data_IF_881088539435
#
_entry.id   IF_881088539435
#
_cell.length_a   1.000
_cell.length_b   1.000
_cell.length_c   1.000
_cell.angle_alpha   90.00
_cell.angle_beta   90.00
_cell.angle_gamma   90.00
#
_symmetry.space_group_name_H-M   'P 1'
#
loop_
_entity.id
_entity.type
_entity.pdbx_description
1 polymer ?
#
# COMPACT_ATOMS: atom_id res chain seq x y z
N UNK A 1 34.21 -43.70 -12.53
CA UNK A 1 32.84 -43.28 -12.14
C UNK A 1 32.46 -43.44 -11.19
N UNK A 2 32.26 -42.13 -10.43
CA UNK A 2 32.58 -42.28 -8.95
C UNK A 2 31.23 -42.40 -8.53
N UNK A 3 31.20 -43.38 -7.83
CA UNK A 3 29.77 -44.03 -7.22
C UNK A 3 29.27 -43.29 -6.17
N UNK A 4 28.55 -42.03 -5.60
CA UNK A 4 28.35 -41.25 -5.08
C UNK A 4 27.54 -41.92 -3.92
N UNK A 5 28.13 -41.78 -2.58
CA UNK A 5 27.39 -42.76 -1.32
C UNK A 5 26.10 -42.54 -1.25
N UNK A 6 25.51 -43.18 -0.33
CA UNK A 6 24.22 -43.02 -0.11
C UNK A 6 23.88 -42.64 1.04
N UNK A 7 24.75 -41.63 1.82
CA UNK A 7 24.56 -40.24 2.15
C UNK A 7 24.75 -39.15 1.16
N UNK A 8 25.13 -38.92 0.19
CA UNK A 8 25.04 -37.97 -0.86
C UNK A 8 23.50 -38.27 -1.44
N UNK A 9 23.36 -39.01 -1.69
CA UNK A 9 21.68 -39.32 -2.05
C UNK A 9 20.58 -38.44 -1.04
N UNK A 10 20.43 -38.80 0.45
CA UNK A 10 20.45 -38.29 1.62
C UNK A 10 20.52 -36.71 1.46
N UNK A 11 21.33 -36.32 1.33
CA UNK A 11 21.72 -34.71 1.58
C UNK A 11 21.49 -34.32 0.49
N UNK A 12 21.17 -35.12 -0.61
CA UNK A 12 20.47 -34.83 -1.70
C UNK A 12 18.84 -34.17 -2.09
N UNK A 13 18.43 -35.36 -1.32
CA UNK A 13 16.89 -35.60 -1.04
C UNK A 13 16.49 -34.40 -0.44
N UNK A 14 17.43 -34.24 0.87
CA UNK A 14 17.07 -33.47 2.04
C UNK A 14 17.27 -31.30 1.36
N UNK A 15 18.21 -31.67 0.52
CA UNK A 15 18.23 -30.18 0.48
C UNK A 15 17.28 -29.99 -0.69
N UNK A 16 16.72 -30.70 -2.30
CA UNK A 16 15.42 -30.44 -2.72
C UNK A 16 14.30 -30.08 -1.81
N UNK A 17 14.16 -31.13 -0.85
CA UNK A 17 13.17 -30.65 0.07
C UNK A 17 13.03 -29.11 0.22
N UNK A 18 14.44 -28.96 1.07
CA UNK A 18 14.21 -27.61 1.80
C UNK A 18 14.10 -26.58 0.40
N UNK A 19 14.52 -26.75 -0.31
CA UNK A 19 14.20 -25.64 -1.88
C UNK A 19 12.74 -25.55 -1.61
N UNK A 20 11.64 -27.04 -1.98
CA UNK A 20 10.27 -26.85 -2.95
C UNK A 20 9.71 -26.16 -1.20
N UNK A 21 9.91 -26.29 0.18
CA UNK A 21 9.19 -25.78 1.52
C UNK A 21 9.46 -24.67 1.50
N UNK A 22 10.44 -23.86 0.67
CA UNK A 22 9.98 -22.31 1.19
C UNK A 22 8.76 -22.15 0.98
N UNK A 23 8.51 -21.24 1.41
CA UNK A 23 7.18 -20.25 1.05
C UNK A 23 7.73 -19.42 -0.30
N UNK A 24 6.72 -19.38 -1.50
CA UNK A 24 6.69 -18.77 -2.39
C UNK A 24 6.76 -17.33 -1.63
N UNK A 25 7.76 -16.19 -1.90
CA UNK A 25 8.18 -14.69 -1.28
C UNK A 25 6.82 -14.21 -2.33
N UNK A 26 5.87 -13.86 -1.26
CA UNK A 26 4.57 -13.09 -1.42
C UNK A 26 5.45 -11.99 -2.56
N UNK A 27 4.92 -12.18 -3.56
CA UNK A 27 5.20 -11.03 -4.65
C UNK A 27 4.38 -9.94 -3.50
N UNK A 28 5.22 -8.85 -3.19
CA UNK A 28 4.91 -8.10 -2.50
C UNK A 28 4.60 -7.00 -3.83
N UNK A 29 2.85 -6.96 -3.70
CA UNK A 29 2.06 -6.13 -4.58
C UNK A 29 3.16 -4.94 -4.57
N UNK A 30 3.45 -4.56 -6.31
CA UNK A 30 4.43 -3.83 -6.48
C UNK A 30 2.56 -2.67 -7.11
N UNK A 31 2.51 -2.39 -5.92
CA UNK A 31 1.55 -0.76 -5.69
C UNK A 31 2.16 0.11 -6.14
N UNK A 32 1.92 -0.07 -8.15
CA UNK A 32 2.30 1.20 -8.65
C UNK A 32 1.56 2.35 -8.14
N UNK A 33 2.05 3.27 -6.97
CA UNK A 33 1.43 4.30 -6.76
C UNK A 33 1.95 5.21 -7.66
N UNK A 34 0.75 5.78 -8.47
CA UNK A 34 0.06 6.54 -9.10
C UNK A 34 0.63 7.67 -8.49
N UNK A 35 1.67 8.45 -8.26
CA UNK A 35 2.21 9.25 -7.41
C UNK A 35 1.20 10.53 -7.62
N UNK A 36 0.38 11.04 -6.27
CA UNK A 36 -1.01 11.31 -6.09
C UNK A 36 -0.70 12.41 -4.46
N UNK A 37 -0.04 13.63 -5.15
CA UNK A 37 0.73 14.12 -3.82
C UNK A 37 -0.32 14.63 -2.93
N UNK A 38 -1.26 15.30 -3.42
CA UNK A 38 -2.34 15.94 -2.58
C UNK A 38 -3.74 14.45 -2.41
N UNK A 39 -3.72 13.52 -3.09
CA UNK A 39 -4.67 12.44 -2.59
C UNK A 39 -6.26 12.81 -3.20
N UNK A 40 -5.99 14.02 -4.34
CA UNK A 40 -7.63 14.11 -5.04
C UNK A 40 -7.61 13.13 -5.77
N UNK A 41 -7.43 11.83 -6.32
CA UNK A 41 -7.20 10.73 -6.88
C UNK A 41 -6.67 11.56 -8.61
N UNK A 42 -6.15 12.45 -8.68
CA UNK A 42 -5.46 13.05 -9.54
C UNK A 42 -4.55 12.69 -9.80
N UNK A 43 -3.38 11.67 -10.54
CA UNK A 43 -1.87 11.77 -10.64
C UNK A 43 -1.50 12.31 -11.19
N UNK A 44 -0.10 13.37 -9.93
CA UNK A 44 1.53 12.96 -10.65
C UNK A 44 1.75 13.54 -12.05
N UNK A 45 1.42 12.66 -12.88
CA UNK A 45 2.25 12.43 -13.55
C UNK A 45 1.03 12.49 -14.98
N UNK A 46 1.05 13.90 -15.12
CA UNK A 46 0.14 14.44 -16.62
C UNK A 46 -0.65 15.88 -16.42
N UNK A 47 -1.03 16.11 -15.48
CA UNK A 47 -2.54 17.10 -15.08
C UNK A 47 -2.05 18.17 -13.83
N UNK A 48 -1.65 17.82 -13.22
CA UNK A 48 -1.17 18.63 -11.85
C UNK A 48 -0.25 19.61 -12.07
N UNK A 49 -0.75 20.89 -11.68
CA UNK A 49 0.22 22.35 -11.60
C UNK A 49 0.39 22.23 -10.04
N UNK A 50 -0.01 21.62 -9.21
CA UNK A 50 0.28 21.38 -7.80
C UNK A 50 -0.60 22.71 -7.11
N UNK A 51 -1.91 22.67 -7.63
CA UNK A 51 -2.77 23.85 -6.89
C UNK A 51 -3.88 22.80 -6.65
N UNK A 52 -4.20 21.40 -6.79
CA UNK A 52 -5.29 20.38 -6.65
C UNK A 52 -6.42 21.02 -7.37
N UNK A 53 -6.38 21.45 -8.34
CA UNK A 53 -7.68 22.50 -9.20
C UNK A 53 -7.83 21.16 -10.39
N UNK A 54 -8.98 21.12 -10.66
CA UNK A 54 -9.04 19.87 -11.70
C UNK A 54 -9.24 20.77 -13.03
N UNK A 55 -8.80 20.29 -14.07
CA UNK A 55 -8.24 20.77 -15.63
C UNK A 55 -9.26 21.49 -15.72
N UNK A 56 -9.53 23.17 -16.05
CA UNK A 56 -10.87 23.92 -16.31
C UNK A 56 -11.46 23.52 -17.24
N UNK A 57 -12.46 23.12 -16.67
CA UNK A 57 -13.91 22.73 -17.56
C UNK A 57 -14.46 21.64 -17.49
N UNK A 58 -13.57 20.60 -16.29
CA UNK A 58 -14.28 19.45 -15.63
C UNK A 58 -14.80 19.70 -14.39
N UNK A 59 -15.66 20.82 -13.69
CA UNK A 59 -16.28 21.08 -12.82
C UNK A 59 -17.17 20.00 -12.32
N UNK A 60 -16.78 19.14 -11.25
CA UNK A 60 -18.25 18.09 -10.62
C UNK A 60 -18.93 18.52 -10.48
N UNK A 61 -20.23 18.08 -10.75
CA UNK A 61 -21.39 18.33 -10.43
C UNK A 61 -21.90 18.88 -8.84
N UNK A 62 -22.11 20.17 -8.62
CA UNK A 62 -22.13 20.46 -7.17
C UNK A 62 -22.61 19.73 -5.77
N UNK A 63 -23.58 18.52 -6.40
CA UNK A 63 -23.88 17.39 -5.35
C UNK A 63 -22.69 16.04 -5.63
N UNK A 64 -21.49 16.17 -5.92
CA UNK A 64 -20.74 15.32 -5.80
C UNK A 64 -20.05 16.21 -4.43
N UNK A 65 -20.30 15.00 -3.25
CA UNK A 65 -19.15 15.23 -1.99
C UNK A 65 -17.63 15.51 -2.88
N UNK A 66 -16.96 16.88 -2.78
CA UNK A 66 -15.61 16.67 -3.17
C UNK A 66 -14.52 15.79 -2.17
N UNK A 67 -13.52 15.09 -2.85
CA UNK A 67 -13.00 14.22 -2.99
C UNK A 67 -12.92 14.49 -0.91
N UNK A 68 -13.36 13.33 -0.77
CA UNK A 68 -12.99 13.56 0.83
C UNK A 68 -11.43 13.20 1.47
N UNK A 69 -10.78 14.47 1.82
CA UNK A 69 -9.33 14.38 2.52
C UNK A 69 -9.29 12.89 3.34
N UNK A 70 -8.49 12.22 2.42
CA UNK A 70 -7.52 10.67 3.36
C UNK A 70 -6.26 11.20 3.61
N UNK A 71 -5.27 12.19 3.88
CA UNK A 71 -4.28 12.72 4.54
C UNK A 71 -2.98 11.79 4.64
N UNK A 72 -3.33 10.26 5.17
CA UNK A 72 -2.66 9.60 5.43
C UNK A 72 -2.69 8.26 4.73
N UNK A 73 -4.09 8.38 4.27
CA UNK A 73 -3.82 7.22 3.70
C UNK A 73 -4.81 5.85 4.08
N UNK A 74 -4.96 5.86 5.33
CA UNK A 74 -5.26 4.55 6.39
C UNK A 74 -6.40 4.08 6.02
N UNK A 75 -7.70 4.80 5.34
CA UNK A 75 -8.81 4.68 4.78
C UNK A 75 -9.92 5.23 5.74
N UNK A 76 -9.67 6.42 7.14
CA UNK A 76 -10.30 7.25 7.36
C UNK A 76 -10.09 8.29 6.32
N UNK A 77 -11.30 9.35 6.58
CA UNK A 77 -10.91 10.67 6.22
C UNK A 77 -10.99 11.59 7.25
N UNK A 78 -9.91 12.95 7.10
CA UNK A 78 -9.49 13.85 7.84
C UNK A 78 -10.79 14.22 8.67
N UNK A 79 -11.69 14.63 7.96
CA UNK A 79 -13.12 14.56 8.99
C UNK A 79 -13.29 13.11 10.23
N UNK A 80 -13.51 12.41 9.64
CA UNK A 80 -13.95 10.92 10.64
C UNK A 80 -12.39 11.05 11.64
N UNK A 81 -11.12 11.59 11.15
CA UNK A 81 -9.90 11.39 12.08
C UNK A 81 -10.06 12.58 13.63
N UNK A 82 -10.48 13.35 12.61
CA UNK A 82 -10.90 14.78 13.52
C UNK A 82 -11.89 14.47 14.52
N UNK A 83 -13.31 13.90 14.11
CA UNK A 83 -14.41 12.72 15.36
C UNK A 83 -13.84 11.98 16.08
N UNK A 84 -13.00 11.19 15.62
CA UNK A 84 -11.92 10.05 16.70
C UNK A 84 -11.19 10.15 17.29
N UNK A 85 -10.32 11.38 16.77
CA UNK A 85 -9.39 12.18 17.98
C UNK A 85 -8.30 11.67 17.46
N UNK A 86 -8.11 10.93 15.99
CA UNK A 86 -7.10 10.58 15.40
C UNK A 86 -6.07 11.80 14.73
N UNK A 87 -4.76 11.81 14.45
CA UNK A 87 -3.78 12.34 13.87
C UNK A 87 -4.06 12.02 12.40
N UNK A 88 -5.02 13.06 11.37
CA UNK A 88 -4.84 13.14 10.08
C UNK A 88 -3.72 12.80 9.02
N UNK A 89 -2.34 12.87 9.97
CA UNK A 89 -1.50 13.27 8.96
C UNK A 89 -0.89 12.04 9.37
N UNK A 90 -0.89 10.90 10.10
CA UNK A 90 -0.13 9.80 10.57
C UNK A 90 -1.48 8.88 11.14
N UNK A 91 -0.91 7.42 9.81
CA UNK A 91 -1.70 6.37 9.65
C UNK A 91 -2.29 5.38 11.01
N UNK A 92 -1.17 5.91 11.89
CA UNK A 92 -0.81 5.38 13.54
C UNK A 92 -0.91 6.07 14.60
N UNK A 93 -1.81 7.14 15.11
CA UNK A 93 -1.76 8.09 15.84
C UNK A 93 -1.02 7.75 16.86
N UNK A 94 -1.66 6.49 18.17
CA UNK A 94 -0.50 6.31 18.99
C UNK A 94 0.42 5.05 18.86
N UNK A 95 0.94 4.80 17.93
CA UNK A 95 1.95 4.03 17.31
C UNK A 95 2.40 2.67 17.87
N UNK A 96 1.24 1.98 17.76
CA UNK A 96 0.58 0.53 18.60
C UNK A 96 1.21 -0.54 17.61
N UNK A 97 0.67 -0.26 16.11
CA UNK A 97 1.27 -0.74 14.99
C UNK A 97 0.36 -1.42 14.54
N UNK A 98 -1.19 -0.85 14.49
CA UNK A 98 -2.26 -0.97 13.77
C UNK A 98 -2.75 0.72 13.02
N UNK A 99 -3.52 0.85 12.29
CA UNK A 99 -4.10 1.83 12.02
C UNK A 99 -4.77 2.50 12.39
N UNK A 100 -5.40 3.48 12.64
CA UNK A 100 -6.57 4.60 13.15
C UNK A 100 -7.79 3.58 12.80
N UNK A 101 -7.76 3.49 11.28
CA UNK A 101 -8.98 2.62 10.88
C UNK A 101 -9.16 1.52 11.13
N UNK A 102 -8.39 0.53 11.16
CA UNK A 102 -8.35 -1.07 11.98
C UNK A 102 -7.90 -0.93 13.46
N UNK A 103 -8.31 0.10 14.32
CA UNK A 103 -8.40 0.23 15.57
C UNK A 103 -9.97 -0.28 16.09
#
# INVERSE_FOLDING_TARGET
MRRFSRRAWWLHAFLIAQLTLLPCPQVSHAVWVEVDTDGDGIADYGYEDGTGDPPPGEDPPAWEPGPVEDSDGDGLTDEQEAILGTDAHNPDSDYDGLTDADE
#
